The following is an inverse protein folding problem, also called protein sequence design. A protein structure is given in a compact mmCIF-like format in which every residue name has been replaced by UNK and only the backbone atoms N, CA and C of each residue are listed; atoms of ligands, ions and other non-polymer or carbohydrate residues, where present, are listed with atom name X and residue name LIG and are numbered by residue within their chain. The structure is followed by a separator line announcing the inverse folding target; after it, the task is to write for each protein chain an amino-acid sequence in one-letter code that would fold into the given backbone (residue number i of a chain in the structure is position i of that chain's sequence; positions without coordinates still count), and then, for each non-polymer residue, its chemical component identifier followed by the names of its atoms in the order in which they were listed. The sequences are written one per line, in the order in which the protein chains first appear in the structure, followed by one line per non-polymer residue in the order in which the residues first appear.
data_IF_823020070894
#
_entry.id   IF_823020070894
#
_cell.length_a   1.000
_cell.length_b   1.000
_cell.length_c   1.000
_cell.angle_alpha   90.00
_cell.angle_beta   90.00
_cell.angle_gamma   90.00
#
_symmetry.space_group_name_H-M   'P 1'
#
loop_
_entity.id
_entity.type
_entity.pdbx_description
1 polymer ?
#
# COMPACT_ATOMS: atom_id res chain seq x y z
N UNK A 1 -7.93 11.19 -17.81
CA UNK A 1 -8.02 12.30 -17.28
C UNK A 1 -8.00 12.26 -15.99
N UNK A 2 -6.75 13.28 -15.87
CA UNK A 2 -5.77 13.17 -14.82
C UNK A 2 -5.62 14.70 -13.78
N UNK A 3 -6.79 14.60 -13.01
CA UNK A 3 -6.83 15.56 -12.38
C UNK A 3 -5.12 16.61 -11.77
N UNK A 4 -5.66 17.78 -12.89
CA UNK A 4 -4.21 18.55 -12.40
C UNK A 4 -4.19 19.26 -10.53
N UNK A 5 -5.30 19.62 -10.08
CA UNK A 5 -4.97 19.94 -8.75
C UNK A 5 -5.66 18.75 -7.75
N UNK A 6 -4.82 18.10 -7.20
CA UNK A 6 -5.18 16.96 -5.90
C UNK A 6 -5.70 18.70 -4.50
N UNK A 7 -7.03 18.00 -4.45
CA UNK A 7 -7.22 18.92 -3.02
C UNK A 7 -6.26 18.65 -1.60
N UNK A 8 -5.70 17.62 -1.71
CA UNK A 8 -4.97 16.83 -1.20
C UNK A 8 -3.19 17.50 -1.15
N UNK A 9 -2.56 18.07 -0.49
CA UNK A 9 -1.47 18.78 -0.67
C UNK A 9 -0.24 17.77 -1.46
N UNK A 10 -0.50 16.64 -2.15
CA UNK A 10 -0.40 15.87 -2.36
C UNK A 10 0.47 15.95 -3.74
N UNK A 11 1.58 15.50 -4.29
CA UNK A 11 1.99 15.34 -5.65
C UNK A 11 1.63 14.42 -6.05
N UNK A 12 1.25 14.60 -7.81
CA UNK A 12 1.15 14.01 -8.70
C UNK A 12 1.63 12.28 -8.43
N UNK A 13 2.71 12.21 -8.12
CA UNK A 13 3.41 11.18 -8.22
C UNK A 13 3.63 10.70 -6.43
N UNK A 14 3.16 11.50 -5.57
CA UNK A 14 2.59 10.76 -4.54
C UNK A 14 1.10 10.26 -4.74
N UNK A 15 0.21 11.06 -5.09
CA UNK A 15 -1.17 10.74 -5.06
C UNK A 15 -1.07 8.99 -6.31
N UNK A 16 -0.54 9.50 -6.99
CA UNK A 16 -0.34 7.90 -7.81
C UNK A 16 0.68 6.67 -7.79
N UNK A 17 1.16 6.90 -6.74
CA UNK A 17 1.44 5.77 -5.60
C UNK A 17 1.05 5.59 -4.61
N UNK A 18 0.23 6.15 -4.29
CA UNK A 18 -1.32 5.34 -3.31
C UNK A 18 -2.30 4.96 -4.12
N UNK A 19 -2.48 5.30 -5.43
CA UNK A 19 -3.63 5.07 -6.40
C UNK A 19 -2.95 3.39 -7.00
N UNK A 20 -1.61 3.60 -7.53
CA UNK A 20 -0.88 2.32 -7.87
C UNK A 20 -0.83 1.32 -6.95
N UNK A 21 -1.00 1.10 -5.54
CA UNK A 21 -1.09 0.31 -4.35
C UNK A 21 -2.12 -0.06 -3.89
N UNK A 22 -3.13 0.79 -4.43
CA UNK A 22 -4.81 -0.03 -3.98
C UNK A 22 -5.61 -0.26 -5.81
N UNK A 23 -4.61 -0.27 -6.45
CA UNK A 23 -5.49 -0.40 -8.11
C UNK A 23 -5.48 -2.13 -8.12
N UNK A 24 -6.66 -2.44 -8.60
CA UNK A 24 -6.63 -3.99 -8.92
C UNK A 24 -5.98 -4.28 -10.24
N UNK A 25 -4.86 -5.50 -10.52
CA UNK A 25 -4.73 -5.64 -11.48
C UNK A 25 -5.51 -7.05 -12.35
N UNK A 26 -5.54 -7.43 -13.41
CA UNK A 26 -6.39 -8.13 -13.98
C UNK A 26 -5.43 -9.55 -13.97
N UNK A 27 -4.30 -10.18 -13.27
CA UNK A 27 -3.58 -10.58 -12.80
C UNK A 27 -2.82 -10.43 -11.15
N UNK A 28 -3.97 -10.90 -10.45
CA UNK A 28 -3.59 -10.02 -8.58
C UNK A 28 -2.05 -10.63 -8.53
N UNK A 29 -1.67 -11.33 -8.39
CA UNK A 29 -0.48 -11.74 -8.12
C UNK A 29 0.60 -11.21 -8.82
N UNK A 30 0.36 -10.43 -9.97
CA UNK A 30 1.56 -9.65 -10.47
C UNK A 30 1.01 -8.11 -10.12
N UNK A 31 0.23 -7.87 -9.45
CA UNK A 31 -0.01 -6.23 -9.12
C UNK A 31 1.25 -5.91 -8.04
N UNK A 32 0.98 -4.65 -8.06
CA UNK A 32 2.28 -4.13 -7.39
C UNK A 32 2.63 -4.07 -6.30
N UNK A 33 1.27 -4.02 -5.31
CA UNK A 33 0.56 -4.89 -3.95
C UNK A 33 0.99 -5.78 -3.55
N UNK A 34 0.75 -6.98 -4.35
CA UNK A 34 1.18 -8.43 -4.09
C UNK A 34 2.19 -8.74 -4.06
N UNK A 35 2.89 -8.08 -4.82
CA UNK A 35 4.74 -8.03 -5.54
C UNK A 35 4.95 -7.47 -4.05
N UNK A 36 5.17 -6.35 -3.73
CA UNK A 36 5.66 -5.93 -2.39
C UNK A 36 5.71 -6.69 -1.21
N UNK A 37 3.95 -6.76 -1.01
CA UNK A 37 3.91 -7.26 0.06
C UNK A 37 4.21 -8.62 -0.02
N UNK A 38 4.20 -9.61 -0.74
CA UNK A 38 5.05 -10.59 -0.69
C UNK A 38 7.09 -10.51 -0.20
N UNK A 39 7.43 -9.71 -1.09
CA UNK A 39 8.66 -8.74 -0.58
C UNK A 39 8.99 -8.84 0.60
N UNK A 40 8.09 -7.83 1.14
CA UNK A 40 8.22 -7.51 2.39
C UNK A 40 8.18 -8.43 3.36
N UNK A 41 7.32 -9.95 3.35
CA UNK A 41 7.24 -10.68 3.97
C UNK A 41 8.59 -12.10 3.51
N UNK A 42 9.54 -11.87 3.03
CA UNK A 42 10.45 -12.59 2.79
C UNK A 42 11.94 -12.79 3.87
N UNK A 43 12.26 -13.46 4.38
CA UNK A 43 13.52 -13.47 5.37
C UNK A 43 14.24 -12.38 4.32
N UNK A 44 14.90 -12.21 3.35
CA UNK A 44 15.94 -12.24 2.12
C UNK A 44 15.93 -10.42 2.20
N UNK A 45 16.03 -9.86 2.97
CA UNK A 45 16.43 -8.32 3.09
C UNK A 45 16.78 -7.79 2.26
N UNK A 46 17.60 -8.64 1.43
CA UNK A 46 18.22 -7.59 -0.12
C UNK A 46 17.41 -7.74 -1.10
N UNK A 47 16.47 -8.64 -1.07
CA UNK A 47 14.91 -8.38 -1.58
C UNK A 47 14.58 -7.14 -1.92
N UNK A 48 14.30 -6.65 -0.69
CA UNK A 48 13.24 -5.06 -0.25
C UNK A 48 14.36 -3.81 -1.10
N UNK A 49 15.74 -3.98 -1.21
CA UNK A 49 16.48 -3.05 -1.59
C UNK A 49 15.83 -2.31 -3.17
N UNK A 50 15.46 -2.83 -4.12
CA UNK A 50 14.86 -2.54 -5.08
C UNK A 50 14.09 -1.27 -5.17
N UNK A 51 12.81 -1.76 -3.70
CA UNK A 51 11.32 -1.15 -3.31
C UNK A 51 12.19 0.28 -2.77
N UNK A 52 12.80 0.55 -2.58
CA UNK A 52 12.90 1.33 -0.86
C UNK A 52 12.83 2.85 -1.69
N UNK A 53 12.68 3.51 -3.19
CA UNK A 53 12.62 4.42 -3.38
C UNK A 53 10.91 4.72 -3.78
N UNK A 54 10.23 3.52 -4.28
CA UNK A 54 9.14 3.31 -4.20
C UNK A 54 8.71 3.39 -2.87
N UNK A 55 9.22 3.00 -1.46
CA UNK A 55 8.42 2.76 -0.13
C UNK A 55 8.88 4.51 0.13
N UNK A 56 9.90 5.13 -0.26
CA UNK A 56 9.64 5.85 0.58
C UNK A 56 8.99 7.19 -0.34
N UNK A 57 8.39 7.24 -1.37
CA UNK A 57 7.68 8.25 -1.78
C UNK A 57 6.24 7.57 -1.34
N UNK A 58 5.97 6.59 -1.71
CA UNK A 58 4.86 5.79 -1.03
C UNK A 58 4.20 6.38 0.20
N UNK A 59 5.40 5.97 1.33
CA UNK A 59 5.01 6.11 2.91
C UNK A 59 5.19 7.73 3.11
N UNK A 60 5.65 8.62 2.13
CA UNK A 60 5.82 10.14 2.18
C UNK A 60 4.31 10.79 1.73
N UNK A 61 3.69 9.94 0.69
CA UNK A 61 2.82 10.62 0.54
C UNK A 61 1.22 9.81 1.48
N UNK A 62 1.63 9.07 2.47
CA UNK A 62 0.70 8.19 3.18
C UNK A 62 0.37 9.08 4.79
N UNK A 63 1.95 9.35 4.57
CA UNK A 63 1.82 10.59 6.33
C UNK A 63 1.19 11.86 5.91
N UNK A 64 1.35 12.12 4.50
CA UNK A 64 0.68 13.74 4.50
C UNK A 64 -0.99 13.57 4.47
N UNK A 65 -1.47 12.18 4.33
CA UNK A 65 -2.93 12.11 4.17
C UNK A 65 -3.38 12.70 5.54
N UNK A 66 -4.63 13.12 5.54
CA UNK A 66 -5.32 13.40 7.00
C UNK A 66 -5.58 12.36 7.73
N UNK A 67 -5.32 11.97 9.13
CA UNK A 67 -5.34 10.82 9.76
C UNK A 67 -6.96 10.61 9.40
N UNK A 68 -7.35 9.31 9.55
CA UNK A 68 -8.81 8.80 9.76
C UNK A 68 -9.04 9.24 10.66
N UNK A 69 -10.54 9.24 10.94
CA UNK A 69 -11.67 9.16 11.93
C UNK A 69 -11.27 7.65 12.77
N UNK A 70 -11.24 7.78 13.87
CA UNK A 70 -10.98 6.76 14.78
C UNK A 70 -11.98 5.97 14.66
N UNK A 71 -12.08 5.08 14.22
CA UNK A 71 -13.46 4.12 13.98
C UNK A 71 -12.41 2.19 13.94
N UNK A 72 -13.62 1.18 13.91
CA UNK A 72 -13.15 0.24 14.02
C UNK A 72 -13.24 -0.11 12.46
N UNK A 73 -11.88 -0.66 12.42
CA UNK A 73 -11.66 -1.47 10.44
C UNK A 73 -12.09 -2.73 9.94
N UNK A 74 -12.60 -3.64 9.54
CA UNK A 74 -12.66 -5.08 9.44
C UNK A 74 -11.46 -5.23 7.89
N UNK A 75 -10.77 -6.25 8.34
CA UNK A 75 -10.07 -7.08 7.19
C UNK A 75 -10.37 -8.72 7.63
N UNK A 76 -11.13 -9.06 5.95
CA UNK A 76 -11.56 -10.05 5.76
C UNK A 76 -10.16 -10.81 5.25
N UNK A 77 -10.25 -12.32 6.09
CA UNK A 77 -8.20 -13.07 5.81
C UNK A 77 -9.15 -14.64 5.44
N UNK A 78 -8.43 -15.37 4.49
CA UNK A 78 -8.85 -16.93 3.77
C UNK A 78 -8.41 -17.94 5.12
N UNK A 79 -8.16 -17.46 6.05
CA UNK A 79 -7.06 -18.09 7.10
C UNK A 79 -7.92 -18.04 8.34
N UNK A 80 -7.41 -19.50 9.02
CA UNK A 80 -8.17 -19.36 10.43
C UNK A 80 -7.71 -19.07 11.38
N UNK A 81 -7.36 -18.22 12.07
CA UNK A 81 -6.99 -17.61 13.03
C UNK A 81 -7.88 -17.91 14.64
N UNK A 82 -8.86 -18.17 14.30
CA UNK A 82 -9.47 -18.83 15.84
C UNK A 82 -8.68 -19.06 17.00
N UNK A 83 -6.98 -19.94 16.91
CA UNK A 83 -6.73 -19.69 17.75
C UNK A 83 -5.95 -18.66 18.47
N UNK A 84 -5.31 -17.80 17.50
CA UNK A 84 -4.27 -16.67 17.88
C UNK A 84 -5.36 -15.97 18.59
N UNK A 85 -6.66 -15.65 18.71
CA UNK A 85 -7.80 -14.54 19.25
C UNK A 85 -8.53 -15.60 20.10
N UNK A 86 -8.49 -16.09 20.93
CA UNK A 86 -9.44 -17.07 22.20
C UNK A 86 -10.61 -16.07 22.65
#
# INVERSE_FOLDING_TARGET
MNSTEPEDELSQDESASIHLYTMEWKVHDNSLYAMLNRTLRLADRRKLQPWFRYLKLFLTAFFRLPPSKYGTVWRGIPEDLSSLYP
#
